data_IF_093994546350
#
_entry.id   IF_093994546350
#
_cell.length_a   1.000
_cell.length_b   1.000
_cell.length_c   1.000
_cell.angle_alpha   90.00
_cell.angle_beta   90.00
_cell.angle_gamma   90.00
#
_symmetry.space_group_name_H-M   'P 1'
#
loop_
_entity.id
_entity.type
_entity.pdbx_description
1 polymer ?
#
# COMPACT_ATOMS: atom_id res chain seq x y z
N UNK A 1 3.72 1.03 7.84
CA UNK A 1 4.87 2.20 7.57
C UNK A 1 5.82 1.43 6.57
N UNK A 2 6.24 2.15 5.47
CA UNK A 2 7.58 1.98 4.48
C UNK A 2 9.14 2.50 4.43
N UNK A 3 10.13 1.36 4.65
CA UNK A 3 11.17 1.85 4.71
C UNK A 3 11.51 1.53 3.47
N UNK A 4 12.54 3.06 3.03
CA UNK A 4 13.33 3.48 1.79
C UNK A 4 14.43 3.86 2.62
N UNK A 5 15.42 3.53 1.49
CA UNK A 5 16.88 3.82 1.68
C UNK A 5 17.40 4.60 0.29
N UNK A 6 17.86 6.02 0.45
CA UNK A 6 18.58 5.81 -1.38
C UNK A 6 17.11 5.59 -2.80
N UNK A 7 15.67 5.75 -1.97
CA UNK A 7 14.69 5.42 -3.10
C UNK A 7 14.39 3.90 -3.17
N UNK A 8 15.35 3.33 -2.26
CA UNK A 8 15.11 1.61 -2.37
C UNK A 8 14.14 1.07 -1.07
N UNK A 9 12.76 0.22 -1.89
CA UNK A 9 11.83 -0.81 -0.47
C UNK A 9 12.86 -1.74 0.27
N UNK A 10 13.06 -1.40 1.69
CA UNK A 10 13.87 -1.65 2.40
C UNK A 10 13.07 -3.06 3.03
N UNK A 11 11.84 -2.19 3.85
CA UNK A 11 11.22 -3.37 4.54
C UNK A 11 9.37 -2.74 4.60
N UNK A 12 9.01 -3.40 5.18
CA UNK A 12 7.13 -2.90 5.60
C UNK A 12 7.31 -3.33 7.16
N UNK A 13 6.72 -2.46 7.66
CA UNK A 13 6.61 -2.22 9.26
C UNK A 13 4.77 -2.20 9.26
N UNK A 14 4.24 -3.43 9.50
CA UNK A 14 2.64 -3.93 9.81
C UNK A 14 2.21 -2.93 11.65
N UNK A 15 1.40 -1.49 11.44
CA UNK A 15 0.99 -1.46 12.22
C UNK A 15 1.55 -0.83 13.52
N UNK A 16 2.55 -0.30 13.32
CA UNK A 16 3.32 0.07 14.21
C UNK A 16 3.45 1.51 15.11
N UNK A 17 3.47 0.95 16.37
CA UNK A 17 2.95 2.66 17.47
C UNK A 17 3.86 3.38 16.92
N UNK A 18 5.08 3.51 16.79
CA UNK A 18 5.66 4.79 16.54
C UNK A 18 6.68 4.71 15.10
N UNK A 19 5.86 4.60 13.97
CA UNK A 19 6.55 4.19 12.35
C UNK A 19 7.42 5.41 12.37
N UNK A 20 8.51 4.44 12.09
CA UNK A 20 10.11 4.54 11.67
C UNK A 20 9.81 5.61 10.53
N UNK A 21 9.52 5.69 9.59
CA UNK A 21 8.98 5.96 8.61
C UNK A 21 7.45 7.05 7.97
N UNK A 22 7.64 8.07 7.34
CA UNK A 22 6.18 8.78 7.12
C UNK A 22 5.43 8.23 5.50
N UNK A 23 6.36 7.14 5.33
CA UNK A 23 5.10 6.26 3.97
C UNK A 23 4.18 5.16 4.36
N UNK A 24 3.52 5.17 3.75
CA UNK A 24 2.08 3.98 3.62
C UNK A 24 1.95 3.37 2.76
N UNK A 25 1.83 1.96 2.69
CA UNK A 25 1.06 1.55 1.39
C UNK A 25 -0.31 2.33 1.36
N UNK A 26 -0.37 2.39 0.28
CA UNK A 26 -2.18 3.05 -0.28
C UNK A 26 -2.87 1.74 -0.79
N UNK A 27 -2.23 0.17 -0.70
CA UNK A 27 -3.10 -0.64 -1.12
C UNK A 27 -3.69 -0.65 -2.84
N UNK A 28 -2.96 -0.67 -3.62
CA UNK A 28 -2.48 -0.59 -4.85
C UNK A 28 -1.06 -1.49 -5.13
N UNK A 29 -1.67 -3.29 -5.98
CA UNK A 29 -0.20 -3.76 -5.66
C UNK A 29 -0.62 -4.47 -7.50
N UNK A 30 1.14 -4.62 -7.78
CA UNK A 30 1.07 -5.66 -9.12
C UNK A 30 1.48 -6.27 -8.46
N UNK A 31 1.73 -8.00 -8.97
CA UNK A 31 2.47 -8.61 -8.70
C UNK A 31 2.93 -9.83 -9.26
N UNK A 32 3.48 -10.21 -9.63
CA UNK A 32 3.91 -11.68 -10.83
C UNK A 32 3.56 -12.69 -10.41
N UNK A 33 3.78 -13.72 -11.18
CA UNK A 33 3.49 -15.31 -10.92
C UNK A 33 3.50 -15.78 -9.82
N UNK A 34 4.99 -15.49 -9.18
CA UNK A 34 5.22 -15.58 -7.85
C UNK A 34 5.03 -15.19 -6.57
N UNK A 35 3.91 -14.65 -7.28
CA UNK A 35 2.63 -14.47 -5.83
C UNK A 35 1.78 -15.41 -5.24
N UNK A 36 1.34 -16.50 -5.81
CA UNK A 36 1.10 -17.54 -5.46
C UNK A 36 1.52 -18.22 -4.22
N UNK A 37 3.06 -18.73 -4.73
CA UNK A 37 4.13 -19.16 -4.13
C UNK A 37 4.61 -18.43 -2.65
N UNK A 38 4.42 -17.22 -2.89
CA UNK A 38 4.83 -16.16 -1.82
C UNK A 38 3.56 -15.67 -0.74
N UNK A 39 2.31 -16.43 -1.36
CA UNK A 39 0.85 -16.74 -0.31
C UNK A 39 1.17 -17.47 0.29
N UNK A 40 1.37 -18.96 -0.24
CA UNK A 40 1.49 -20.02 0.11
C UNK A 40 1.88 -19.98 1.44
N UNK A 41 3.28 -19.41 1.40
CA UNK A 41 4.68 -19.60 2.60
C UNK A 41 4.02 -18.61 3.44
N UNK A 42 3.33 -17.40 3.33
CA UNK A 42 2.61 -16.34 3.98
C UNK A 42 1.92 -17.05 4.99
N UNK A 43 0.84 -17.78 4.61
CA UNK A 43 -0.08 -18.16 4.97
C UNK A 43 0.40 -19.24 5.91
N UNK A 44 1.41 -20.33 5.22
CA UNK A 44 1.92 -21.18 6.20
C UNK A 44 2.37 -21.20 7.40
N UNK A 45 3.21 -19.89 7.35
CA UNK A 45 3.87 -18.86 8.46
C UNK A 45 3.08 -17.88 9.35
N UNK A 46 2.10 -17.15 9.12
CA UNK A 46 1.46 -16.38 9.69
C UNK A 46 0.05 -16.72 10.00
N UNK A 47 -0.64 -17.71 9.68
CA UNK A 47 -1.63 -18.88 9.78
C UNK A 47 -3.13 -17.22 9.90
N UNK A 48 -3.18 -17.41 10.92
CA UNK A 48 -4.50 -15.89 11.10
C UNK A 48 -4.16 -14.81 10.61
N UNK A 49 -2.68 -14.54 11.30
CA UNK A 49 -2.09 -13.27 11.02
C UNK A 49 -2.08 -12.77 9.52
N UNK A 50 -2.03 -14.17 8.66
CA UNK A 50 -1.34 -13.50 7.56
C UNK A 50 -2.27 -11.97 6.92
N UNK A 51 -1.57 -11.34 6.32
CA UNK A 51 -2.15 -9.85 5.38
C UNK A 51 -1.13 -9.93 3.89
N UNK A 52 -1.90 -9.01 3.32
CA UNK A 52 -0.81 -9.31 2.29
C UNK A 52 0.37 -8.48 2.35
N UNK A 53 0.31 -7.64 3.32
CA UNK A 53 1.75 -6.96 3.82
C UNK A 53 3.23 -8.15 3.99
N UNK A 54 2.50 -9.71 3.77
CA UNK A 54 3.46 -10.76 4.41
C UNK A 54 4.04 -11.31 2.49
N UNK A 55 2.71 -11.45 1.91
CA UNK A 55 3.42 -11.34 0.55
C UNK A 55 4.38 -10.38 -0.18
N UNK A 56 4.21 -9.21 0.06
CA UNK A 56 4.91 -7.87 -0.64
C UNK A 56 6.16 -7.68 0.44
N UNK A 57 6.49 -8.54 1.53
CA UNK A 57 7.10 -8.41 2.70
C UNK A 57 8.64 -9.26 1.50
N UNK A 58 8.03 -10.64 1.54
CA UNK A 58 8.22 -11.33 0.66
C UNK A 58 9.32 -10.86 -0.56
N UNK A 59 8.66 -10.23 -1.38
CA UNK A 59 9.04 -9.26 -2.40
C UNK A 59 10.41 -8.42 -2.12
N UNK A 60 10.04 -7.21 -1.16
CA UNK A 60 11.15 -6.86 -0.80
C UNK A 60 12.17 -7.41 -0.59
N UNK A 61 12.06 -8.45 0.43
CA UNK A 61 13.40 -9.46 0.88
C UNK A 61 13.99 -9.87 -0.12
N UNK A 62 13.26 -10.38 -1.34
CA UNK A 62 13.89 -10.92 -2.67
C UNK A 62 14.55 -9.78 -3.67
N UNK A 63 14.40 -8.87 -2.74
CA UNK A 63 14.59 -7.30 -3.63
C UNK A 63 14.34 -6.79 -5.08
N UNK A 64 12.83 -7.50 -5.49
CA UNK A 64 12.25 -7.62 -6.79
C UNK A 64 11.19 -6.66 -6.32
N UNK A 65 11.25 -5.69 -5.32
CA UNK A 65 9.55 -4.99 -5.43
C UNK A 65 10.10 -3.62 -5.79
N UNK A 66 9.14 -2.87 -6.34
CA UNK A 66 9.29 -1.74 -6.98
C UNK A 66 8.36 -0.28 -6.38
N UNK A 67 8.46 0.85 -5.89
CA UNK A 67 7.72 1.64 -4.80
C UNK A 67 7.86 2.81 -6.17
N UNK A 68 6.13 3.03 -5.96
CA UNK A 68 6.05 4.03 -6.86
C UNK A 68 5.08 5.18 -5.50
N UNK A 69 5.43 6.32 -5.27
CA UNK A 69 5.13 7.08 -4.52
C UNK A 69 3.54 7.71 -5.58
N UNK A 70 2.60 8.26 -5.07
CA UNK A 70 1.75 8.79 -5.05
C UNK A 70 1.78 10.40 -5.03
N UNK A 71 3.12 10.93 -4.71
CA UNK A 71 3.45 12.52 -4.73
C UNK A 71 2.17 13.12 -3.73
N UNK A 72 2.17 14.36 -4.55
CA UNK A 72 1.22 15.47 -3.97
C UNK A 72 -0.40 15.40 -4.78
N UNK A 73 -0.95 14.28 -4.98
CA UNK A 73 -1.66 13.85 -5.56
C UNK A 73 -3.15 12.95 -4.34
N UNK A 74 -4.28 13.60 -4.10
CA UNK A 74 -5.08 13.16 -2.76
C UNK A 74 -5.24 11.55 -2.94
N UNK A 75 -5.23 10.93 -1.71
CA UNK A 75 -4.98 9.59 -1.10
C UNK A 75 -6.30 9.47 -0.19
N UNK A 76 -7.09 8.63 -0.58
CA UNK A 76 -8.70 8.72 0.86
C UNK A 76 -8.50 7.56 1.11
N UNK A 77 -8.59 6.81 2.27
CA UNK A 77 -9.26 5.16 2.48
C UNK A 77 -10.42 5.79 2.78
N UNK A 78 -11.68 4.79 2.25
CA UNK A 78 -12.95 5.05 2.36
C UNK A 78 -13.73 3.72 3.36
N UNK A 79 -12.44 3.26 4.71
CA UNK A 79 -12.89 2.04 5.29
C UNK A 79 -13.77 2.50 6.37
N UNK A 80 -14.17 3.92 6.45
CA UNK A 80 -15.61 4.01 7.37
C UNK A 80 -16.63 4.48 6.43
N UNK A 81 -17.91 4.78 7.00
CA UNK A 81 -18.95 5.57 6.66
C UNK A 81 -18.00 7.01 6.67
N UNK A 82 -18.06 7.44 7.75
CA UNK A 82 -17.50 8.64 8.17
C UNK A 82 -16.55 9.12 6.76
N UNK A 83 -15.82 8.87 6.85
CA UNK A 83 -14.27 8.41 5.69
C UNK A 83 -14.80 8.49 4.65
N UNK A 84 -15.70 7.73 3.82
CA UNK A 84 -16.06 7.46 2.31
C UNK A 84 -17.49 8.74 2.43
N UNK A 85 -17.96 9.39 3.43
CA UNK A 85 -18.89 10.68 3.39
C UNK A 85 -17.95 11.83 2.98
N UNK A 86 -16.62 11.70 3.52
CA UNK A 86 -15.97 12.94 3.32
C UNK A 86 -15.13 13.05 1.80
N UNK A 87 -14.72 11.76 1.48
CA UNK A 87 -14.62 11.25 0.21
C UNK A 87 -15.66 11.73 -0.83
N UNK A 88 -16.87 11.51 -0.74
CA UNK A 88 -17.84 11.89 -1.50
C UNK A 88 -17.58 13.23 -1.71
N UNK A 89 -17.55 13.81 -0.56
CA UNK A 89 -17.98 15.50 -0.80
C UNK A 89 -16.31 15.88 -1.69
N UNK A 90 -15.25 15.25 -1.19
CA UNK A 90 -14.55 15.90 -1.71
C UNK A 90 -14.50 15.60 -3.50
N UNK A 91 -15.19 14.59 -3.62
CA UNK A 91 -15.33 14.54 -5.39
C UNK A 91 -16.44 15.23 -5.94
N UNK A 92 -17.13 15.07 -5.44
CA UNK A 92 -18.16 16.38 -5.71
C UNK A 92 -17.69 17.56 -5.84
N UNK A 93 -16.36 18.47 -4.75
CA UNK A 93 -16.48 19.29 -4.80
C UNK A 93 -15.19 19.59 -5.77
N UNK A 94 -14.80 18.16 -6.30
CA UNK A 94 -13.26 18.19 -7.26
C UNK A 94 -12.34 17.83 -6.79
N UNK A 95 -12.36 17.99 -5.39
CA UNK A 95 -10.69 17.59 -4.95
C UNK A 95 -10.05 16.28 -4.55
N UNK A 96 -11.09 15.51 -5.59
CA UNK A 96 -10.71 14.08 -5.73
C UNK A 96 -10.33 13.92 -7.49
N UNK A 97 -9.32 14.95 -7.67
CA UNK A 97 -8.85 15.33 -8.95
C UNK A 97 -8.96 14.55 -9.89
N UNK A 98 -9.72 14.12 -10.91
CA UNK A 98 -9.58 13.47 -12.12
C UNK A 98 -8.24 13.40 -12.82
N UNK A 99 -8.03 12.45 -13.44
CA UNK A 99 -7.39 12.88 -14.38
C UNK A 99 -6.92 14.06 -15.50
N UNK A 100 -6.20 14.67 -15.67
CA UNK A 100 -6.26 15.69 -17.00
C UNK A 100 -6.28 14.95 -18.37
N UNK A 101 -5.97 14.15 -18.73
CA UNK A 101 -6.28 13.34 -19.75
C UNK A 101 -7.08 12.07 -20.04
N UNK A 102 -7.33 12.02 -18.94
CA UNK A 102 -9.06 10.97 -19.63
C UNK A 102 -9.88 11.89 -20.21
N UNK A 103 -10.00 11.80 -21.47
CA UNK A 103 -11.31 12.35 -22.27
C UNK A 103 -11.42 10.91 -23.04
#
# INVERSE_FOLDING_TARGET
SVMCDAGKFINIVVRPTNPPYNLAIGGIYRFDERFWGFFDEGVAEMAEDFSISDVTRRYVKDGSATLLTVGEETWVDCGTAESLLQASIMARDGKLNPSPHRE
#
